data_IF_926183606501
#
_entry.id   IF_926183606501
#
_cell.length_a   1.000
_cell.length_b   1.000
_cell.length_c   1.000
_cell.angle_alpha   90.00
_cell.angle_beta   90.00
_cell.angle_gamma   90.00
#
_symmetry.space_group_name_H-M   'P 1'
#
loop_
_entity.id
_entity.type
_entity.pdbx_description
1 polymer ?
#
# COMPACT_ATOMS: atom_id res chain seq x y z
N UNK A 1 -9.02 2.74 -23.18
CA UNK A 1 -8.39 1.23 -22.90
C UNK A 1 -9.58 1.26 -21.71
N UNK A 2 -10.28 -0.43 -21.12
CA UNK A 2 -10.59 -0.47 -20.13
C UNK A 2 -9.71 -0.53 -19.40
N UNK A 3 -10.27 -0.12 -17.50
CA UNK A 3 -9.49 0.33 -16.48
C UNK A 3 -8.29 -0.92 -16.24
N UNK A 4 -8.76 -2.04 -16.49
CA UNK A 4 -8.52 -3.15 -15.61
C UNK A 4 -7.87 -4.08 -16.63
N UNK A 5 -7.65 -3.49 -17.65
CA UNK A 5 -6.53 -3.98 -18.62
C UNK A 5 -5.20 -3.29 -18.21
N UNK A 6 -5.49 -2.13 -17.70
CA UNK A 6 -4.11 -1.01 -17.45
C UNK A 6 -3.76 -0.93 -15.89
N UNK A 7 -3.93 -1.89 -15.05
CA UNK A 7 -4.17 -2.40 -13.78
C UNK A 7 -3.61 -2.92 -13.82
N UNK A 8 -2.64 -3.30 -12.32
CA UNK A 8 -2.06 -4.12 -11.97
C UNK A 8 -3.14 -4.43 -10.89
N UNK A 9 -3.75 -6.08 -10.92
CA UNK A 9 -4.25 -6.25 -9.91
C UNK A 9 -3.71 -6.63 -8.49
N UNK A 10 -2.47 -7.50 -8.74
CA UNK A 10 -1.58 -6.98 -7.60
C UNK A 10 -0.44 -5.93 -7.23
N UNK A 11 -1.29 -4.86 -6.35
CA UNK A 11 -1.05 -3.52 -6.48
C UNK A 11 -1.59 -3.18 -5.09
N UNK A 12 -0.91 -2.23 -4.17
CA UNK A 12 -1.54 -1.94 -2.91
C UNK A 12 -2.46 -0.94 -3.14
N UNK A 13 -2.29 0.28 -3.90
CA UNK A 13 -4.06 1.05 -3.76
C UNK A 13 -4.87 0.21 -4.98
N UNK A 14 -4.88 -0.49 -5.68
CA UNK A 14 -6.06 -1.45 -6.18
C UNK A 14 -6.39 -2.44 -5.13
N UNK A 15 -6.14 -2.81 -4.18
CA UNK A 15 -6.03 -3.86 -3.20
C UNK A 15 -6.30 -3.03 -2.05
N UNK A 16 -6.09 -1.96 -1.59
CA UNK A 16 -7.06 -1.27 -0.52
C UNK A 16 -8.07 -0.62 -1.16
N UNK A 17 -8.30 0.19 -2.28
CA UNK A 17 -9.49 0.27 -2.27
C UNK A 17 -10.89 -0.56 -2.41
N UNK A 18 -10.12 -1.95 -3.09
CA UNK A 18 -11.27 -2.36 -3.23
C UNK A 18 -11.88 -3.33 -1.31
N UNK A 19 -10.59 -2.98 -0.84
CA UNK A 19 -10.96 -3.78 0.53
C UNK A 19 -11.77 -3.28 0.95
N UNK A 20 -11.87 -1.03 0.94
CA UNK A 20 -12.25 -0.62 1.60
C UNK A 20 -13.43 -0.08 0.81
N UNK A 21 -13.92 0.04 -0.39
CA UNK A 21 -15.04 -0.48 -1.39
C UNK A 21 -16.07 -1.90 -0.74
N UNK A 22 -15.49 -2.82 -0.38
CA UNK A 22 -16.27 -4.10 -0.11
C UNK A 22 -16.47 -3.67 1.42
N UNK A 23 -15.97 -3.40 2.17
CA UNK A 23 -16.28 -2.82 3.39
C UNK A 23 -17.25 -1.75 3.45
N UNK A 24 -17.40 -0.40 2.62
CA UNK A 24 -18.63 0.51 2.49
C UNK A 24 -20.02 0.03 2.07
N UNK A 25 -19.50 -1.17 1.46
CA UNK A 25 -20.97 -2.28 0.57
C UNK A 25 -21.82 -2.60 2.04
N UNK A 26 -20.71 -3.12 3.01
CA UNK A 26 -21.11 -3.83 4.05
C UNK A 26 -20.59 -5.34 3.79
N UNK A 27 -19.31 -5.46 3.08
CA UNK A 27 -18.98 -7.21 2.50
C UNK A 27 -17.93 -7.14 3.23
N UNK A 28 -17.76 -8.55 3.35
CA UNK A 28 -15.92 -8.85 3.60
C UNK A 28 -15.48 -9.00 1.89
N UNK A 29 -14.13 -9.48 1.96
CA UNK A 29 -13.13 -9.36 0.72
C UNK A 29 -12.38 -10.45 0.65
N UNK A 30 -13.03 -11.85 0.32
CA UNK A 30 -12.42 -12.69 -0.60
C UNK A 30 -11.85 -12.88 -1.31
N UNK A 31 -10.68 -13.41 -1.71
CA UNK A 31 -9.42 -13.50 -2.64
C UNK A 31 -9.01 -12.12 -2.85
N UNK A 32 -8.74 -11.74 -2.27
CA UNK A 32 -8.50 -10.07 -2.52
C UNK A 32 -9.39 -9.51 -3.05
N UNK A 33 -10.30 -9.58 -4.23
CA UNK A 33 -11.57 -9.51 -4.86
C UNK A 33 -10.98 -9.36 -6.15
N UNK A 34 -9.78 -10.62 -6.67
CA UNK A 34 -8.96 -11.19 -7.53
C UNK A 34 -9.47 -12.66 -7.73
N UNK A 35 -9.41 -13.37 -6.69
CA UNK A 35 -9.62 -14.22 -7.15
C UNK A 35 -11.05 -15.21 -6.85
N UNK A 36 -11.82 -16.14 -7.75
CA UNK A 36 -13.03 -16.47 -7.54
C UNK A 36 -12.67 -17.33 -6.09
N UNK A 37 -13.60 -17.22 -5.33
CA UNK A 37 -13.37 -17.92 -3.80
C UNK A 37 -12.90 -19.67 -4.07
N UNK A 38 -14.19 -19.94 -5.27
CA UNK A 38 -14.01 -21.14 -5.37
C UNK A 38 -12.50 -21.63 -6.31
N UNK A 39 -11.74 -20.87 -5.91
CA UNK A 39 -10.24 -21.27 -6.38
C UNK A 39 -9.31 -22.13 -5.18
N UNK A 40 -9.63 -22.10 -4.16
CA UNK A 40 -9.09 -22.52 -2.81
C UNK A 40 -8.49 -23.98 -3.01
N UNK A 41 -9.39 -24.61 -3.19
CA UNK A 41 -8.49 -25.99 -3.29
C UNK A 41 -7.47 -26.47 -4.58
N UNK A 42 -7.04 -25.28 -5.66
CA UNK A 42 -6.11 -25.33 -6.30
C UNK A 42 -4.49 -24.97 -5.68
N UNK A 43 -5.33 -23.18 -4.85
CA UNK A 43 -3.62 -23.09 -3.99
C UNK A 43 -3.51 -23.99 -3.03
N UNK A 44 -3.46 -25.30 -2.63
CA UNK A 44 -3.26 -25.81 -1.76
C UNK A 44 -2.24 -26.88 -2.59
N UNK A 45 -2.84 -27.23 -4.27
CA UNK A 45 -1.65 -28.18 -4.95
C UNK A 45 -1.04 -26.97 -5.52
N UNK A 46 -1.27 -25.49 -5.70
CA UNK A 46 0.08 -24.83 -6.30
C UNK A 46 1.47 -24.64 -5.11
N UNK A 47 0.89 -24.83 -4.08
CA UNK A 47 2.43 -24.88 -2.88
C UNK A 47 3.51 -25.83 -2.78
N UNK A 48 2.50 -27.36 -3.40
CA UNK A 48 2.81 -28.60 -3.60
C UNK A 48 3.83 -28.95 -5.17
N UNK A 49 3.82 -27.86 -5.56
CA UNK A 49 4.87 -27.97 -6.89
C UNK A 49 5.98 -27.38 -6.35
N UNK A 50 6.91 -28.40 -7.86
CA UNK A 50 8.19 -27.80 -7.43
C UNK A 50 8.64 -26.13 -7.89
N UNK A 51 9.46 -25.51 -6.84
CA UNK A 51 9.98 -24.47 -7.04
C UNK A 51 10.13 -23.85 -8.02
N UNK A 52 10.28 -24.29 -9.56
CA UNK A 52 10.66 -23.71 -10.58
C UNK A 52 8.81 -23.81 -11.30
N UNK A 53 8.03 -24.30 -11.05
CA UNK A 53 7.00 -24.51 -11.72
C UNK A 53 5.96 -23.52 -10.17
N UNK A 54 6.42 -23.21 -9.34
CA UNK A 54 5.07 -22.19 -8.40
C UNK A 54 5.73 -20.68 -8.97
N UNK A 55 7.47 -20.52 -8.96
CA UNK A 55 7.85 -19.33 -9.79
C UNK A 55 7.45 -19.29 -10.98
N UNK A 56 6.92 -20.15 -12.26
CA UNK A 56 6.51 -19.68 -13.37
C UNK A 56 5.12 -19.42 -13.04
N UNK A 57 4.26 -19.91 -12.28
CA UNK A 57 2.43 -19.69 -12.11
C UNK A 57 2.93 -18.18 -11.63
N UNK A 58 3.60 -17.91 -11.12
CA UNK A 58 3.36 -16.14 -10.18
C UNK A 58 3.89 -15.21 -11.54
N UNK A 59 5.13 -15.85 -11.97
CA UNK A 59 5.62 -15.16 -13.47
C UNK A 59 4.59 -14.68 -14.35
N UNK A 60 3.93 -16.03 -14.56
CA UNK A 60 2.81 -15.88 -16.08
C UNK A 60 1.59 -15.10 -15.27
N UNK A 61 1.33 -15.02 -14.33
CA UNK A 61 -0.03 -14.17 -13.57
C UNK A 61 0.40 -12.66 -13.83
N UNK A 62 1.25 -12.06 -13.51
CA UNK A 62 1.89 -11.25 -13.72
C UNK A 62 2.49 -10.45 -15.23
N UNK A 63 2.48 -11.43 -15.91
CA UNK A 63 2.37 -11.35 -17.60
C UNK A 63 1.15 -10.34 -18.34
N UNK A 64 0.18 -11.41 -17.50
CA UNK A 64 -0.95 -11.65 -18.11
C UNK A 64 -1.58 -10.31 -17.64
N UNK A 65 -1.04 -9.25 -16.45
CA UNK A 65 -1.18 -8.50 -16.01
C UNK A 65 -0.72 -6.89 -16.57
N UNK A 66 0.66 -7.26 -17.47
CA UNK A 66 1.23 -6.55 -18.17
C UNK A 66 0.41 -5.91 -19.42
N UNK A 67 0.43 -4.49 -19.77
CA UNK A 67 0.18 -3.61 -21.29
C UNK A 67 1.54 -3.86 -22.65
N UNK A 68 1.14 -4.21 -23.58
CA UNK A 68 2.36 -4.30 -24.44
C UNK A 68 3.18 -2.62 -24.61
N UNK A 69 3.94 -2.34 -24.63
CA UNK A 69 4.83 -0.78 -24.60
C UNK A 69 3.73 -0.31 -25.49
N UNK A 70 3.67 -1.06 -26.79
CA UNK A 70 3.11 -0.16 -27.78
C UNK A 70 1.60 0.69 -27.56
N UNK A 71 0.72 0.45 -26.22
CA UNK A 71 -0.38 0.92 -26.32
C UNK A 71 -0.60 1.65 -25.07
N UNK A 72 0.65 2.33 -24.61
CA UNK A 72 1.15 3.11 -23.29
C UNK A 72 0.43 4.61 -23.44
N UNK A 73 0.04 4.85 -25.21
CA UNK A 73 -0.74 6.42 -25.62
C UNK A 73 -2.00 5.59 -25.11
N UNK A 74 -2.33 4.62 -25.46
CA UNK A 74 -4.16 4.46 -24.49
C UNK A 74 -4.79 4.52 -22.97
N UNK A 75 -3.23 4.49 -22.62
CA UNK A 75 -4.04 4.58 -21.01
C UNK A 75 -4.26 5.66 -20.34
N UNK A 76 -5.64 6.34 -19.90
CA UNK A 76 -5.73 7.45 -19.64
C UNK A 76 -6.23 7.33 -18.31
N UNK A 77 -5.60 8.37 -17.43
CA UNK A 77 -6.08 8.93 -15.95
C UNK A 77 -7.43 8.67 -15.76
N UNK A 78 -8.04 9.58 -16.31
CA UNK A 78 -10.18 9.30 -16.03
C UNK A 78 -10.45 8.03 -16.91
N UNK A 79 -9.83 6.87 -17.21
CA UNK A 79 -10.30 5.87 -17.36
C UNK A 79 -10.27 4.94 -15.28
N UNK A 80 -8.95 5.13 -15.28
CA UNK A 80 -8.99 4.92 -14.03
C UNK A 80 -9.62 5.41 -12.81
N UNK A 81 -9.59 6.84 -13.07
CA UNK A 81 -10.81 7.94 -11.78
C UNK A 81 -11.74 6.89 -12.30
N UNK A 82 -12.45 6.21 -13.07
CA UNK A 82 -13.62 6.33 -13.23
C UNK A 82 -13.97 5.25 -12.39
N UNK A 83 -13.34 3.99 -13.05
CA UNK A 83 -13.32 2.69 -12.05
C UNK A 83 -12.87 2.38 -10.74
N UNK A 84 -11.88 3.67 -10.31
CA UNK A 84 -12.05 3.97 -8.75
C UNK A 84 -13.47 4.45 -7.89
N UNK A 85 -13.91 5.53 -8.63
CA UNK A 85 -15.32 6.23 -7.95
C UNK A 85 -16.23 5.17 -8.15
N UNK A 86 -16.30 3.98 -9.02
CA UNK A 86 -17.27 2.78 -9.26
C UNK A 86 -17.14 2.22 -7.97
N UNK A 87 -15.70 2.02 -7.66
CA UNK A 87 -15.97 0.50 -6.24
C UNK A 87 -16.78 1.16 -5.08
N UNK A 88 -17.14 2.57 -5.29
CA UNK A 88 -18.25 2.85 -3.75
C UNK A 88 -19.74 2.82 -3.63
N UNK A 89 -20.52 2.57 -2.33
CA UNK A 89 -21.64 3.01 -3.18
C UNK A 89 -22.51 4.53 -3.50
N UNK A 90 -23.64 4.53 -3.93
CA UNK A 90 -23.94 5.95 -4.02
C UNK A 90 -24.83 6.69 -3.16
N UNK A 91 -24.31 7.04 -2.23
CA UNK A 91 -24.59 8.32 -0.82
C UNK A 91 -23.68 8.78 -0.53
N UNK A 92 -23.77 10.01 -0.05
CA UNK A 92 -23.45 11.10 0.64
C UNK A 92 -22.36 10.76 2.05
N UNK A 93 -21.25 11.52 2.10
CA UNK A 93 -20.21 11.11 2.68
C UNK A 93 -20.01 12.18 3.67
N UNK A 94 -19.79 12.14 5.42
CA UNK A 94 -19.34 13.37 5.37
C UNK A 94 -17.36 13.75 5.92
N UNK A 95 -16.89 12.86 5.23
CA UNK A 95 -15.23 12.82 4.24
C UNK A 95 -15.30 12.46 3.52
N UNK A 96 -14.11 12.71 2.37
CA UNK A 96 -13.05 11.61 2.15
C UNK A 96 -12.14 11.80 1.54
N UNK A 97 -11.15 11.10 2.11
CA UNK A 97 -9.45 11.14 1.66
C UNK A 97 -9.04 11.04 0.49
N UNK A 98 -7.62 11.55 0.07
CA UNK A 98 -7.08 11.35 -1.24
C UNK A 98 -5.39 11.33 -0.82
N UNK A 99 -5.14 10.72 -1.52
CA UNK A 99 -3.42 10.46 -1.10
C UNK A 99 -2.94 9.46 -1.91
N UNK A 100 -1.82 9.39 -0.64
CA UNK A 100 -1.06 7.92 -0.64
C UNK A 100 -1.83 6.85 -0.13
N UNK A 101 -1.05 5.69 -1.12
CA UNK A 101 -1.90 4.71 -0.35
C UNK A 101 -1.25 3.98 0.89
N UNK A 102 -1.71 3.48 1.94
CA UNK A 102 -1.39 3.05 3.33
C UNK A 102 -2.48 2.41 3.69
N UNK A 103 -2.32 0.69 4.09
CA UNK A 103 -2.64 0.10 5.12
C UNK A 103 -3.78 0.37 5.93
N UNK A 104 -3.02 1.45 6.95
CA UNK A 104 -3.24 1.44 8.05
C UNK A 104 -4.51 2.74 7.89
N UNK A 105 -4.22 3.00 7.44
CA UNK A 105 -5.19 4.21 6.90
C UNK A 105 -6.69 4.14 6.01
N UNK A 106 -6.27 2.85 5.37
CA UNK A 106 -7.24 2.04 4.79
C UNK A 106 -8.35 1.82 5.80
N UNK A 107 -7.75 0.76 7.12
CA UNK A 107 -8.59 0.70 8.27
C UNK A 107 -9.34 2.07 8.84
N UNK A 108 -8.62 3.13 8.57
CA UNK A 108 -9.17 4.26 9.30
C UNK A 108 -10.18 5.08 8.64
N UNK A 109 -10.15 4.94 6.95
CA UNK A 109 -11.12 5.17 6.26
C UNK A 109 -12.01 3.86 6.45
N UNK A 110 -12.25 2.69 6.60
CA UNK A 110 -13.26 1.76 7.43
C UNK A 110 -14.09 2.82 8.40
N UNK A 111 -13.07 2.74 9.57
CA UNK A 111 -13.66 3.08 10.94
C UNK A 111 -14.38 4.40 10.49
N UNK A 112 -14.19 5.46 9.35
CA UNK A 112 -14.73 6.39 9.57
C UNK A 112 -16.32 6.46 8.77
N UNK A 113 -15.92 5.12 7.90
CA UNK A 113 -17.50 4.94 6.50
C UNK A 113 -16.70 5.79 5.62
N UNK A 114 -15.65 6.68 5.20
CA UNK A 114 -15.67 7.34 3.92
C UNK A 114 -14.45 6.56 2.91
N UNK A 115 -14.86 7.01 1.71
CA UNK A 115 -14.30 6.94 0.58
C UNK A 115 -12.98 7.20 0.79
N UNK A 116 -11.83 6.69 -0.68
CA UNK A 116 -10.27 7.25 -0.29
C UNK A 116 -10.10 7.54 -2.11
N UNK A 117 -9.50 8.07 -2.57
CA UNK A 117 -9.27 8.67 -3.91
C UNK A 117 -7.24 8.07 -3.79
N UNK A 118 -6.70 7.02 -4.07
CA UNK A 118 -5.60 7.23 -4.61
C UNK A 118 -4.82 8.18 -5.83
N UNK A 119 -3.29 8.60 -5.07
CA UNK A 119 -2.90 8.84 -5.88
C UNK A 119 -1.89 8.19 -6.78
N UNK A 120 -1.60 7.10 -6.13
CA UNK A 120 -0.27 6.22 -7.56
C UNK A 120 -1.26 5.06 -7.58
N UNK A 121 -0.86 4.79 -8.95
CA UNK A 121 -1.14 3.38 -9.37
C UNK A 121 0.09 2.65 -10.01
N UNK A 122 0.01 1.78 -10.21
CA UNK A 122 1.01 0.30 -10.91
C UNK A 122 0.31 0.26 -12.66
N UNK A 123 1.44 1.12 -13.44
CA UNK A 123 1.00 0.40 -14.96
C UNK A 123 2.15 -0.53 -15.59
N UNK A 124 1.62 -1.67 -15.53
CA UNK A 124 2.48 -2.59 -15.63
C UNK A 124 2.60 -2.73 -17.17
N UNK A 125 4.42 -2.49 -17.88
CA UNK A 125 4.41 -2.41 -18.94
C UNK A 125 5.48 -3.69 -19.36
N UNK A 126 4.96 -4.44 -20.22
CA UNK A 126 5.82 -5.73 -21.14
C UNK A 126 6.94 -4.90 -21.27
N UNK A 127 8.39 -6.01 -20.88
CA UNK A 127 9.19 -5.48 -21.18
C UNK A 127 10.28 -6.87 -20.82
N UNK A 128 11.25 -6.84 -22.09
CA UNK A 128 12.69 -8.02 -21.35
C UNK A 128 13.57 -7.16 -21.35
N UNK A 129 13.96 -7.00 -19.81
CA UNK A 129 14.99 -6.43 -19.58
C UNK A 129 15.29 -7.19 -18.28
N UNK A 130 17.03 -7.25 -18.02
CA UNK A 130 17.45 -7.75 -17.44
C UNK A 130 17.16 -7.51 -15.84
N UNK A 131 16.96 -7.84 -14.78
CA UNK A 131 16.71 -7.68 -13.47
C UNK A 131 17.51 -6.85 -12.71
N UNK A 132 19.06 -7.42 -12.98
CA UNK A 132 20.05 -7.31 -12.34
C UNK A 132 20.74 -5.97 -13.30
N UNK A 133 20.24 -5.47 -14.33
CA UNK A 133 20.55 -4.07 -15.31
C UNK A 133 19.58 -2.63 -15.23
N UNK A 134 19.54 -2.23 -13.99
CA UNK A 134 18.66 -0.97 -13.73
C UNK A 134 19.19 -0.15 -14.89
N UNK A 135 20.42 -0.03 -15.16
CA UNK A 135 20.92 0.77 -16.32
C UNK A 135 19.93 1.03 -17.38
N UNK A 136 19.84 -0.76 -17.99
CA UNK A 136 19.21 -0.78 -19.50
C UNK A 136 17.59 -0.48 -19.01
N UNK A 137 17.11 -1.11 -18.15
CA UNK A 137 15.59 -0.56 -17.94
C UNK A 137 15.53 0.96 -17.84
N UNK A 138 16.40 1.90 -17.21
CA UNK A 138 15.81 3.02 -17.72
C UNK A 138 16.29 3.78 -18.70
N UNK A 139 17.17 2.91 -20.01
CA UNK A 139 17.48 3.32 -21.12
C UNK A 139 15.52 3.25 -21.90
N UNK A 140 15.39 1.69 -21.66
CA UNK A 140 14.23 1.51 -22.25
C UNK A 140 13.32 2.15 -21.63
N UNK A 141 12.60 2.37 -20.50
CA UNK A 141 11.69 3.49 -19.81
C UNK A 141 11.69 5.20 -20.63
N UNK A 142 13.07 5.62 -20.66
CA UNK A 142 13.40 6.62 -21.33
C UNK A 142 12.73 6.59 -23.14
N UNK A 143 12.41 5.53 -23.87
CA UNK A 143 12.14 4.98 -25.17
C UNK A 143 10.37 5.11 -25.05
N UNK A 144 9.87 4.15 -23.96
CA UNK A 144 8.59 3.99 -24.31
C UNK A 144 7.61 4.53 -23.37
N UNK A 145 8.22 5.82 -22.34
CA UNK A 145 7.08 6.36 -21.40
C UNK A 145 6.84 7.47 -22.03
N UNK A 146 7.14 8.36 -23.10
CA UNK A 146 6.65 9.21 -23.82
C UNK A 146 5.60 9.46 -24.22
N UNK A 147 4.93 8.24 -24.62
CA UNK A 147 3.22 7.79 -25.34
C UNK A 147 2.10 8.23 -23.90
N UNK A 148 2.74 7.42 -22.93
CA UNK A 148 1.83 7.76 -21.67
C UNK A 148 2.13 9.52 -21.51
N UNK A 149 2.86 9.87 -20.98
CA UNK A 149 3.16 11.37 -20.52
C UNK A 149 2.77 12.17 -21.57
N UNK A 150 2.42 12.07 -22.84
CA UNK A 150 1.81 13.13 -23.75
C UNK A 150 0.75 12.57 -23.50
N UNK A 151 -0.62 11.18 -23.44
CA UNK A 151 -1.70 11.70 -23.34
C UNK A 151 -2.12 11.90 -22.27
N UNK A 152 -1.43 11.98 -20.74
CA UNK A 152 -1.45 12.10 -19.76
C UNK A 152 -1.19 13.62 -18.99
N UNK A 153 -1.07 14.95 -19.36
CA UNK A 153 -0.88 15.68 -18.46
C UNK A 153 -0.41 15.98 -17.95
N UNK A 154 -1.46 15.14 -16.65
CA UNK A 154 -2.21 15.50 -14.95
C UNK A 154 -1.39 14.14 -14.23
N UNK A 155 -0.37 13.33 -15.02
CA UNK A 155 0.43 12.38 -14.40
C UNK A 155 1.61 12.92 -14.30
N UNK A 156 2.31 12.59 -13.61
CA UNK A 156 3.58 12.16 -13.16
C UNK A 156 4.20 10.69 -13.53
N UNK A 157 5.20 10.49 -13.95
CA UNK A 157 5.94 9.17 -13.49
C UNK A 157 7.43 8.68 -13.16
N UNK A 158 6.57 7.55 -12.13
CA UNK A 158 7.89 7.17 -11.48
C UNK A 158 8.51 5.61 -11.89
N UNK A 159 9.34 6.01 -13.17
CA UNK A 159 9.77 4.17 -13.36
C UNK A 159 10.56 3.50 -12.37
N UNK A 160 9.90 2.52 -11.80
CA UNK A 160 10.59 1.72 -10.68
C UNK A 160 11.41 0.49 -11.22
N UNK A 161 12.65 0.55 -10.52
CA UNK A 161 13.32 -1.04 -10.92
C UNK A 161 13.67 -1.76 -9.17
N UNK A 162 13.37 -2.61 -8.92
CA UNK A 162 13.30 -2.97 -7.90
C UNK A 162 13.41 -5.01 -7.91
N UNK A 163 15.37 -4.90 -8.06
CA UNK A 163 15.63 -6.32 -8.31
C UNK A 163 16.07 -7.13 -7.25
N UNK A 164 15.74 -6.49 -6.13
CA UNK A 164 15.66 -7.12 -4.22
C UNK A 164 14.56 -7.78 -4.15
N UNK A 165 13.28 -7.20 -4.40
CA UNK A 165 11.53 -7.58 -4.40
C UNK A 165 11.43 -7.93 -5.72
N UNK A 166 11.21 -7.40 -6.69
CA UNK A 166 10.01 -7.86 -7.50
C UNK A 166 11.04 -8.74 -8.67
N UNK A 167 11.91 -8.76 -8.52
CA UNK A 167 13.28 -9.83 -9.47
C UNK A 167 12.15 -10.70 -10.54
N UNK A 168 11.17 -11.35 -9.56
CA UNK A 168 10.32 -12.52 -10.85
C UNK A 168 9.57 -11.38 -11.51
N UNK A 169 8.95 -10.69 -11.13
CA UNK A 169 8.31 -9.85 -12.04
C UNK A 169 9.17 -8.93 -13.10
N UNK A 170 9.88 -7.99 -13.00
CA UNK A 170 10.58 -7.56 -13.37
C UNK A 170 11.39 -7.50 -14.91
N UNK A 171 11.50 -9.14 -15.17
CA UNK A 171 11.90 -9.68 -15.65
C UNK A 171 11.09 -9.76 -16.80
N UNK A 172 10.07 -9.53 -17.42
CA UNK A 172 8.77 -9.76 -18.31
C UNK A 172 7.85 -8.52 -18.45
N UNK A 173 8.19 -7.28 -16.92
CA UNK A 173 7.80 -6.04 -17.22
C UNK A 173 8.57 -5.28 -16.57
N UNK A 174 8.23 -3.43 -16.66
CA UNK A 174 8.32 -2.80 -16.18
C UNK A 174 7.38 -2.17 -14.97
N UNK A 175 7.98 -1.19 -14.45
CA UNK A 175 6.85 -0.80 -12.95
C UNK A 175 7.12 0.49 -13.91
N UNK A 176 5.58 1.21 -13.83
CA UNK A 176 5.70 2.36 -14.65
C UNK A 176 4.15 2.59 -13.43
N UNK A 177 5.04 3.51 -11.86
CA UNK A 177 4.33 4.34 -11.14
C UNK A 177 3.69 5.54 -11.64
N UNK A 178 2.95 5.51 -11.51
CA UNK A 178 2.24 7.08 -12.10
C UNK A 178 1.16 7.91 -11.33
N UNK A 179 1.86 8.76 -10.94
CA UNK A 179 1.12 9.87 -9.75
C UNK A 179 0.48 11.12 -10.51
N UNK A 180 -0.33 11.03 -9.57
CA UNK A 180 -1.86 11.90 -10.54
C UNK A 180 -1.34 13.18 -9.10
N UNK A 181 -1.09 14.49 -10.33
CA UNK A 181 -0.95 16.17 -9.92
C UNK A 181 -1.82 17.23 -9.79
N UNK A 182 -2.97 16.14 -10.19
CA UNK A 182 -4.46 17.12 -10.44
C UNK A 182 -5.65 16.08 -9.97
N UNK A 183 -6.20 16.87 -9.72
CA UNK A 183 -7.90 16.27 -9.73
C UNK A 183 -8.38 15.30 -10.94
N UNK A 184 -8.74 16.17 -11.36
CA UNK A 184 -9.30 15.57 -12.68
C UNK A 184 -10.50 15.53 -12.54
N UNK A 185 -11.15 15.52 -13.76
CA UNK A 185 -13.32 15.88 -13.98
C UNK A 185 -13.40 14.56 -12.98
N UNK A 186 -13.18 13.23 -13.15
CA UNK A 186 -13.88 12.49 -12.33
C UNK A 186 -13.92 12.45 -11.31
N UNK A 187 -12.74 13.00 -10.46
CA UNK A 187 -12.65 12.86 -8.94
C UNK A 187 -13.58 14.27 -8.36
N UNK A 188 -13.32 15.10 -9.14
CA UNK A 188 -14.03 16.30 -8.77
C UNK A 188 -15.44 16.03 -8.72
N UNK A 189 -15.79 15.80 -10.27
CA UNK A 189 -17.48 15.29 -9.88
C UNK A 189 -17.94 14.36 -8.95
N UNK A 190 -17.02 13.33 -8.54
CA UNK A 190 -17.34 12.57 -7.35
C UNK A 190 -17.51 12.82 -6.44
N UNK A 191 -16.42 14.16 -5.46
CA UNK A 191 -16.27 14.97 -4.30
C UNK A 191 -17.75 15.28 -4.49
N UNK A 192 -17.83 16.56 -4.93
CA UNK A 192 -19.16 17.14 -5.41
C UNK A 192 -19.99 16.57 -5.20
N UNK A 193 -20.34 15.46 -5.86
CA UNK A 193 -21.69 14.96 -5.85
C UNK A 193 -21.94 13.72 -5.03
N UNK A 194 -20.67 13.35 -4.07
CA UNK A 194 -20.91 12.12 -3.00
C UNK A 194 -20.66 13.37 -1.66
N UNK A 195 -20.08 14.48 -1.78
CA UNK A 195 -19.60 14.84 -0.14
C UNK A 195 -20.65 15.42 0.68
N UNK A 196 -21.01 15.59 2.27
CA UNK A 196 -22.17 16.35 2.37
C UNK A 196 -21.03 18.08 2.72
N UNK A 197 -22.56 18.66 2.29
CA UNK A 197 -22.36 20.71 2.66
C UNK A 197 -21.09 20.61 4.02
N UNK A 198 -20.03 20.94 4.34
CA UNK A 198 -19.23 21.50 5.34
C UNK A 198 -18.61 19.90 5.66
N UNK A 199 -18.14 19.00 4.47
CA UNK A 199 -17.84 17.83 4.58
C UNK A 199 -16.43 18.23 4.61
N UNK A 200 -15.34 17.33 5.39
CA UNK A 200 -13.72 17.06 5.48
C UNK A 200 -13.28 16.20 4.18
N UNK A 201 -12.33 17.06 3.74
CA UNK A 201 -11.01 16.21 2.66
C UNK A 201 -9.98 16.17 3.44
N UNK A 202 -9.37 14.92 3.93
CA UNK A 202 -8.35 14.31 3.97
C UNK A 202 -7.25 14.13 3.27
N UNK A 203 -6.21 14.74 3.13
CA UNK A 203 -4.73 14.42 2.40
C UNK A 203 -3.38 13.58 3.11
N UNK A 204 -3.64 12.99 2.64
CA UNK A 204 -2.71 11.94 3.20
C UNK A 204 -1.84 11.91 2.48
N UNK A 205 -0.19 12.18 3.02
CA UNK A 205 0.75 13.08 2.77
C UNK A 205 1.88 11.91 3.49
N UNK A 206 2.62 10.76 3.02
CA UNK A 206 3.58 10.17 3.40
C UNK A 206 4.60 11.19 2.76
N UNK A 207 5.84 11.34 3.73
CA UNK A 207 7.06 12.23 3.28
C UNK A 207 8.41 11.14 2.75
N UNK A 208 7.96 9.98 2.62
CA UNK A 208 8.78 8.98 2.31
C UNK A 208 9.54 9.39 0.80
N UNK A 209 10.84 10.06 0.68
CA UNK A 209 11.44 10.43 -0.59
C UNK A 209 12.25 9.04 -0.60
N UNK A 210 12.87 9.27 -2.30
CA UNK A 210 13.64 8.32 -2.58
C UNK A 210 14.84 9.06 -3.83
N UNK A 211 15.58 8.41 -3.74
CA UNK A 211 17.44 8.99 -4.91
C UNK A 211 16.60 8.84 -6.07
N UNK A 212 16.35 9.71 -7.22
CA UNK A 212 16.37 9.40 -8.75
C UNK A 212 16.82 10.11 -9.43
N UNK A 213 16.75 9.23 -10.53
CA UNK A 213 17.59 10.22 -11.66
C UNK A 213 16.15 10.83 -12.53
N UNK A 214 16.76 11.85 -12.90
CA UNK A 214 15.28 12.67 -13.84
C UNK A 214 15.67 12.52 -15.40
N UNK A 215 14.92 11.57 -15.95
CA UNK A 215 14.53 11.49 -17.21
C UNK A 215 13.74 12.28 -18.28
N UNK A 216 12.94 13.36 -17.46
CA UNK A 216 12.22 14.56 -18.50
C UNK A 216 11.25 15.20 -17.44
N UNK A 217 10.96 16.02 -17.43
CA UNK A 217 10.13 17.12 -16.56
C UNK A 217 9.23 15.99 -15.56
N UNK A 218 8.42 14.92 -16.22
CA UNK A 218 7.43 14.36 -15.56
C UNK A 218 7.95 13.27 -15.56
N UNK A 219 9.22 13.02 -15.74
CA UNK A 219 9.67 11.21 -15.84
C UNK A 219 10.87 11.25 -14.75
N UNK A 220 10.54 10.22 -14.31
CA UNK A 220 11.82 10.00 -13.30
C UNK A 220 12.22 8.56 -12.98
N UNK A 221 13.29 8.25 -12.53
CA UNK A 221 13.94 6.59 -12.64
C UNK A 221 14.30 6.60 -11.34
N UNK A 222 13.80 5.52 -10.54
CA UNK A 222 13.93 4.78 -8.85
C UNK A 222 14.50 3.47 -9.16
N UNK A 223 15.71 3.48 -8.72
CA UNK A 223 16.48 2.10 -8.81
C UNK A 223 16.10 1.53 -7.20
N UNK A 224 15.32 0.49 -6.82
CA UNK A 224 15.23 -0.16 -5.43
C UNK A 224 13.38 0.45 -5.32
N UNK A 225 12.79 -0.11 -3.71
CA UNK A 225 12.45 0.09 -3.31
C UNK A 225 12.09 0.32 -2.14
N UNK A 226 10.78 1.10 -1.04
CA UNK A 226 11.19 0.37 0.54
C UNK A 226 11.04 -0.80 0.71
N UNK A 227 11.67 -0.97 1.52
CA UNK A 227 11.70 -2.65 1.91
C UNK A 227 13.21 -2.95 3.23
N UNK A 228 13.67 -3.71 2.34
CA UNK A 228 14.98 -4.63 2.95
C UNK A 228 16.13 -4.26 2.94
N UNK A 229 16.68 -3.59 1.72
CA UNK A 229 17.90 -3.37 1.34
C UNK A 229 17.62 -1.67 1.08
N UNK A 230 18.54 -0.78 1.80
CA UNK A 230 18.49 0.54 2.12
C UNK A 230 18.34 1.07 0.82
N UNK A 231 18.64 2.44 0.29
CA UNK A 231 19.13 3.24 -0.93
C UNK A 231 20.30 3.10 -1.26
N UNK A 232 21.30 3.39 0.01
CA UNK A 232 22.96 3.11 -0.23
C UNK A 232 23.33 1.54 -1.07
N UNK A 233 22.37 0.61 -0.64
CA UNK A 233 22.75 -1.01 -1.03
C UNK A 233 22.65 -0.89 -2.27
N UNK A 234 21.33 -0.49 -2.94
CA UNK A 234 21.46 -0.87 -4.49
C UNK A 234 22.48 0.63 -5.45
N UNK A 235 22.92 1.61 -4.96
CA UNK A 235 23.72 2.48 -5.49
C UNK A 235 25.09 1.89 -5.59
N UNK A 236 25.67 1.88 -4.63
CA UNK A 236 26.88 1.54 -4.04
C UNK A 236 26.94 -0.31 -4.03
N UNK A 237 25.96 -0.93 -3.06
CA UNK A 237 26.30 -2.81 -2.80
C UNK A 237 26.69 -2.17 -1.73
N UNK A 238 26.41 -3.80 -1.35
CA UNK A 238 27.16 -3.75 0.27
C UNK A 238 27.39 -5.51 0.01
N UNK A 239 27.94 -5.88 1.31
CA UNK A 239 28.34 -7.26 1.99
C UNK A 239 26.82 -8.59 1.60
N UNK A 240 25.31 -7.56 2.02
CA UNK A 240 24.66 -8.12 2.08
C UNK A 240 23.86 -8.38 0.35
N UNK A 241 23.88 -7.63 -0.83
CA UNK A 241 23.62 -7.34 -2.25
C UNK A 241 24.52 -8.24 -2.41
N UNK A 242 25.80 -8.44 -2.35
CA UNK A 242 26.35 -9.40 -3.18
C UNK A 242 25.77 -10.96 -2.67
N UNK A 243 25.94 -11.11 -1.41
CA UNK A 243 25.52 -12.50 -1.06
C UNK A 243 24.06 -12.83 -1.48
N UNK A 244 23.24 -11.40 -1.90
CA UNK A 244 21.84 -11.86 -2.02
C UNK A 244 22.51 -12.07 -4.34
N UNK A 245 23.19 -11.73 -4.45
CA UNK A 245 23.62 -11.51 -6.37
C UNK A 245 23.88 -13.05 -6.60
N UNK A 246 24.78 -13.42 -5.53
CA UNK A 246 25.69 -14.93 -5.32
C UNK A 246 24.80 -16.21 -5.48
N UNK A 247 23.80 -15.54 -4.05
CA UNK A 247 22.34 -16.86 -3.82
C UNK A 247 21.66 -16.90 -5.46
N UNK A 248 21.43 -15.58 -6.50
CA UNK A 248 20.51 -15.76 -7.73
C UNK A 248 21.90 -16.16 -8.78
N UNK A 249 22.65 -16.45 -8.32
CA UNK A 249 23.96 -16.77 -9.20
C UNK A 249 24.54 -15.51 -10.53
N UNK A 250 24.00 -14.30 -9.99
CA UNK A 250 24.60 -13.58 -10.83
C UNK A 250 25.96 -12.81 -10.69
N UNK A 251 26.81 -13.05 -11.90
CA UNK A 251 28.04 -12.84 -11.91
C UNK A 251 29.00 -11.66 -11.48
N UNK A 252 28.47 -10.65 -10.21
CA UNK A 252 28.74 -9.64 -10.09
C UNK A 252 28.26 -9.61 -8.55
N UNK A 253 29.12 -8.38 -8.00
CA UNK A 253 28.97 -7.86 -6.68
C UNK A 253 28.10 -6.64 -6.26
N UNK A 254 27.89 -6.28 -6.97
CA UNK A 254 26.43 -5.06 -6.69
C UNK A 254 26.55 -4.53 -8.47
N UNK A 255 25.05 -4.21 -8.34
CA UNK A 255 24.50 -3.71 -9.26
C UNK A 255 25.15 -2.35 -9.89
N UNK A 256 25.14 -2.17 -11.40
CA UNK A 256 25.15 -1.22 -11.64
C UNK A 256 24.45 0.04 -12.11
N UNK A 257 23.70 0.78 -11.23
CA UNK A 257 22.77 1.65 -11.10
C UNK A 257 22.87 2.81 -11.25
N UNK A 258 21.81 3.89 -12.34
CA UNK A 258 22.64 5.15 -12.63
C UNK A 258 22.80 5.78 -11.46
N UNK A 259 23.32 7.02 -11.60
CA UNK A 259 23.32 8.06 -10.49
C UNK A 259 22.12 8.92 -10.62
N UNK A 260 21.77 9.11 -9.26
CA UNK A 260 20.89 9.97 -8.96
C UNK A 260 21.35 11.53 -9.56
N UNK A 261 20.22 12.09 -9.55
CA UNK A 261 20.67 13.84 -9.47
C UNK A 261 19.59 14.44 -8.86
N UNK A 262 18.74 13.52 -7.88
CA UNK A 262 18.23 14.30 -6.60
C UNK A 262 17.46 13.07 -5.88
N UNK A 263 16.39 13.68 -5.70
CA UNK A 263 15.29 13.35 -4.46
C UNK A 263 13.75 13.38 -5.43
N UNK A 264 12.99 12.26 -5.17
CA UNK A 264 11.72 12.84 -5.36
C UNK A 264 10.65 11.56 -4.48
N UNK A 265 9.38 12.35 -4.02
CA UNK A 265 8.52 11.00 -3.45
C UNK A 265 8.65 9.87 -4.39
N UNK A 266 8.68 8.75 -3.10
CA UNK A 266 8.96 7.43 -3.38
C UNK A 266 7.94 7.14 -4.13
N UNK A 267 8.38 6.23 -5.27
CA UNK A 267 7.29 5.57 -6.60
C UNK A 267 6.08 5.11 -6.34
N UNK A 268 6.18 3.97 -5.31
CA UNK A 268 4.62 3.70 -4.37
C UNK A 268 3.56 4.70 -3.91
N UNK A 269 4.79 4.68 -2.50
CA UNK A 269 3.97 5.23 -1.10
C UNK A 269 4.19 6.70 -1.08
N UNK A 270 5.12 7.73 -1.44
CA UNK A 270 5.26 8.97 -1.11
C UNK A 270 4.12 10.04 -2.02
N UNK A 271 3.92 11.00 -1.31
CA UNK A 271 3.19 11.46 -1.87
C UNK A 271 3.34 12.49 -2.85
N UNK A 272 2.68 13.10 -3.98
CA UNK A 272 3.17 13.99 -5.00
C UNK A 272 2.62 15.33 -4.57
N UNK A 273 3.38 16.36 -4.35
CA UNK A 273 2.68 17.89 -3.96
C UNK A 273 1.94 18.46 -4.58
N UNK A 274 2.22 18.17 -6.11
CA UNK A 274 0.98 18.93 -6.70
C UNK A 274 -0.23 18.50 -7.01
N UNK A 275 -0.75 17.49 -6.47
CA UNK A 275 -2.08 17.43 -6.04
C UNK A 275 -2.92 18.50 -5.10
N UNK A 276 -2.17 18.78 -4.46
CA UNK A 276 -2.21 19.35 -3.19
C UNK A 276 -3.20 20.53 -3.46
N UNK A 277 -2.72 21.72 -3.83
CA UNK A 277 -3.18 22.94 -4.44
C UNK A 277 -4.16 22.61 -4.91
N UNK A 278 -5.08 21.54 -5.69
CA UNK A 278 -5.72 21.51 -6.21
C UNK A 278 -7.43 21.07 -5.46
N UNK A 279 -6.61 20.59 -4.65
CA UNK A 279 -8.19 19.81 -3.21
C UNK A 279 -7.88 20.91 -2.79
N UNK A 280 -6.93 21.57 -2.42
CA UNK A 280 -7.06 22.84 -1.29
C UNK A 280 -8.34 23.59 -2.59
N UNK A 281 -7.60 24.31 -3.55
CA UNK A 281 -8.59 24.91 -4.60
C UNK A 281 -10.65 24.42 -4.56
N UNK A 282 -10.51 23.24 -4.59
CA UNK A 282 -11.68 22.45 -4.78
C UNK A 282 -12.55 22.59 -3.71
N UNK A 283 -11.98 22.18 -2.03
CA UNK A 283 -11.93 22.57 -0.79
C UNK A 283 -12.93 23.97 -0.63
N UNK A 284 -11.97 24.78 -0.91
CA UNK A 284 -12.35 26.15 -0.63
C UNK A 284 -13.61 26.79 -1.58
N UNK A 285 -13.33 26.39 -2.72
CA UNK A 285 -15.11 26.27 -3.75
C UNK A 285 -16.60 26.01 -3.10
N UNK A 286 -16.32 25.14 -2.41
CA UNK A 286 -17.58 24.25 -2.01
C UNK A 286 -17.35 24.70 -0.26
N UNK A 287 -16.93 24.99 0.03
CA UNK A 287 -16.87 25.63 2.10
C UNK A 287 -16.26 23.78 2.37
N UNK A 288 -15.66 23.16 1.71
CA UNK A 288 -15.38 22.12 3.09
C UNK A 288 -13.84 21.97 3.47
N UNK A 289 -13.89 21.36 4.86
CA UNK A 289 -12.41 21.43 5.46
C UNK A 289 -11.26 20.31 4.62
N UNK A 290 -10.10 21.14 4.99
CA UNK A 290 -8.69 20.31 4.65
C UNK A 290 -8.01 19.53 5.52
N UNK A 291 -8.05 18.88 5.98
CA UNK A 291 -7.30 18.22 6.78
C UNK A 291 -6.09 17.54 6.57
N UNK A 292 -4.64 17.76 6.68
CA UNK A 292 -3.60 16.66 6.27
C UNK A 292 -2.89 16.11 7.36
N UNK A 293 -2.72 14.43 7.13
CA UNK A 293 -2.65 13.98 8.08
C UNK A 293 -1.40 13.18 7.10
N UNK A 294 -0.01 14.32 7.73
CA UNK A 294 1.34 14.02 7.33
C UNK A 294 2.28 13.03 7.87
N UNK A 295 3.13 11.89 7.70
CA UNK A 295 3.88 11.23 8.20
C UNK A 295 5.18 10.81 7.00
N UNK A 296 5.86 10.46 8.20
CA UNK A 296 7.33 10.05 7.19
C UNK A 296 7.71 8.78 6.48
N UNK A 297 7.29 7.45 7.77
CA UNK A 297 7.30 6.13 7.17
C UNK A 297 5.80 5.64 6.68
N UNK A 298 5.71 4.89 5.78
CA UNK A 298 4.03 4.38 5.89
C UNK A 298 4.19 3.84 7.06
N UNK A 299 4.79 3.29 7.52
CA UNK A 299 4.02 2.17 8.83
C UNK A 299 3.96 3.18 9.65
N UNK A 300 4.48 4.30 10.17
CA UNK A 300 4.51 5.24 11.06
C UNK A 300 2.96 5.40 11.55
N UNK A 301 2.22 5.38 10.45
CA UNK A 301 0.66 5.67 10.98
C UNK A 301 -0.14 4.24 11.41
N UNK A 302 0.54 3.33 11.82
CA UNK A 302 0.02 1.76 12.20
C UNK A 302 -0.20 1.81 13.57
N UNK A 303 0.39 2.69 14.54
CA UNK A 303 0.71 2.61 16.03
C UNK A 303 -0.42 4.01 16.38
N UNK A 304 -1.02 4.38 15.79
CA UNK A 304 -1.66 5.41 15.77
C UNK A 304 -3.09 5.01 15.73
N UNK A 305 -3.76 4.21 13.94
CA UNK A 305 -4.63 3.64 13.95
C UNK A 305 -4.62 2.32 14.55
N UNK A 306 -3.86 1.21 15.11
CA UNK A 306 -4.09 1.03 16.55
C UNK A 306 -4.81 1.15 17.55
N UNK A 307 -3.90 2.34 18.26
CA UNK A 307 -4.82 2.83 19.56
C UNK A 307 -6.28 3.56 19.15
N UNK A 308 -6.17 4.31 18.02
CA UNK A 308 -7.66 4.47 17.99
C UNK A 308 -8.96 3.54 18.02
N UNK A 309 -8.18 2.01 17.69
CA UNK A 309 -9.10 1.15 17.10
C UNK A 309 -9.71 0.83 19.16
N UNK A 310 -8.70 -0.03 19.63
CA UNK A 310 -8.27 0.48 21.50
C UNK A 310 -9.04 1.02 22.31
N UNK A 311 -9.20 2.71 21.31
CA UNK A 311 -9.81 3.43 22.15
C UNK A 311 -11.19 3.29 21.44
N UNK A 312 -11.90 3.26 20.81
CA UNK A 312 -13.00 3.39 20.45
C UNK A 312 -13.39 2.05 20.76
N UNK A 313 -13.04 0.71 21.10
CA UNK A 313 -13.39 -0.45 21.59
C UNK A 313 -14.06 -0.50 23.04
N UNK A 314 -13.12 0.52 23.76
CA UNK A 314 -13.21 1.09 25.35
C UNK A 314 -14.35 1.62 25.46
N UNK A 315 -14.64 2.71 24.26
CA UNK A 315 -15.61 3.97 24.79
C UNK A 315 -17.24 2.75 24.42
N UNK A 316 -16.79 1.68 23.88
CA UNK A 316 -17.97 0.59 23.29
C UNK A 316 -18.65 -0.03 24.56
N UNK A 317 -17.45 -0.63 25.28
CA UNK A 317 -17.50 -1.29 26.12
C UNK A 317 -17.06 -2.81 26.17
N UNK A 318 -16.27 -2.50 25.01
CA UNK A 318 -15.57 -3.96 24.27
C UNK A 318 -13.93 -3.93 24.86
N UNK A 319 -13.63 -4.99 25.60
CA UNK A 319 -12.47 -5.29 26.14
C UNK A 319 -11.44 -6.46 24.85
N UNK A 320 -11.11 -5.95 23.85
CA UNK A 320 -10.62 -6.65 22.69
C UNK A 320 -9.49 -6.43 22.89
N UNK A 321 -8.87 -7.73 23.15
CA UNK A 321 -7.16 -7.72 23.30
C UNK A 321 -6.52 -8.76 21.93
N UNK A 322 -7.12 -8.21 20.90
CA UNK A 322 -6.53 -9.56 19.69
C UNK A 322 -5.98 -8.30 19.17
N UNK A 323 -4.77 -8.20 18.18
CA UNK A 323 -3.73 -7.91 17.49
C UNK A 323 -3.94 -8.35 15.86
N UNK A 324 -4.52 -7.95 14.78
CA UNK A 324 -4.26 -8.08 13.33
C UNK A 324 -3.02 -7.70 12.81
N UNK A 325 -1.66 -8.29 12.79
CA UNK A 325 -1.06 -7.89 11.99
C UNK A 325 -0.89 -7.88 10.55
N UNK A 326 -1.63 -7.05 9.90
CA UNK A 326 -1.57 -7.47 8.03
C UNK A 326 -0.53 -6.78 7.78
N UNK A 327 0.06 -7.31 6.12
CA UNK A 327 1.37 -7.16 5.18
C UNK A 327 0.76 -7.32 4.20
N UNK A 328 1.10 -5.61 3.52
CA UNK A 328 1.21 -5.10 1.78
C UNK A 328 -0.73 -5.25 1.48
N UNK A 329 -1.00 -6.08 0.69
CA UNK A 329 -1.74 -6.26 0.26
C UNK A 329 -2.99 -7.41 1.33
N UNK A 330 -2.36 -8.07 1.92
CA UNK A 330 -2.58 -8.83 2.79
C UNK A 330 -3.36 -7.92 4.35
N UNK A 331 -5.01 -7.28 3.59
CA UNK A 331 -5.42 -6.47 4.19
C UNK A 331 -7.40 -7.06 4.33
N UNK A 332 -8.10 -7.11 5.70
CA UNK A 332 -9.13 -6.69 5.76
C UNK A 332 -9.85 -6.08 6.77
N UNK A 333 -10.38 -4.95 6.34
CA UNK A 333 -11.12 -4.14 7.65
C UNK A 333 -11.65 -4.66 7.94
N UNK A 334 -13.14 -5.39 7.17
CA UNK A 334 -13.99 -6.32 7.91
C UNK A 334 -14.21 -6.81 8.71
N UNK A 335 -13.18 -8.28 8.48
CA UNK A 335 -12.93 -9.11 8.96
C UNK A 335 -12.16 -8.63 10.69
N UNK A 336 -11.40 -7.52 10.74
CA UNK A 336 -10.50 -7.06 11.49
C UNK A 336 -11.61 -6.34 12.48
N UNK A 337 -12.76 -5.29 12.14
CA UNK A 337 -13.38 -5.03 12.92
C UNK A 337 -14.36 -5.68 13.27
N UNK A 338 -15.35 -6.58 12.33
CA UNK A 338 -16.61 -7.49 13.67
C UNK A 338 -15.92 -8.77 14.30
N UNK A 339 -14.36 -9.07 14.24
CA UNK A 339 -13.96 -9.38 15.60
C UNK A 339 -13.11 -8.77 16.43
N UNK A 340 -13.57 -7.31 16.50
CA UNK A 340 -13.01 -6.65 17.45
C UNK A 340 -11.50 -6.23 17.33
N UNK A 341 -10.57 -6.95 16.57
CA UNK A 341 -9.33 -6.88 16.70
C UNK A 341 -8.88 -4.79 16.61
N UNK A 342 -7.74 -5.42 16.92
CA UNK A 342 -6.58 -3.77 16.92
C UNK A 342 -5.97 -4.53 15.22
N UNK A 343 -6.14 -3.48 14.64
CA UNK A 343 -5.35 -3.77 13.07
C UNK A 343 -4.01 -3.03 13.63
N UNK A 344 -2.58 -3.76 13.01
CA UNK A 344 -1.19 -2.92 12.62
C UNK A 344 -1.18 -3.23 11.54
N UNK A 345 -1.04 -2.39 10.29
CA UNK A 345 -0.58 -2.89 8.85
C UNK A 345 1.20 -2.39 8.96
N UNK A 346 2.08 -3.60 8.05
CA UNK A 346 3.24 -3.33 7.79
C UNK A 346 3.40 -3.54 6.00
N UNK A 347 4.17 -2.73 5.69
CA UNK A 347 4.06 -2.28 3.87
C UNK A 347 4.74 -3.31 3.35
N UNK A 348 5.91 -4.27 4.10
CA UNK A 348 6.20 -5.26 3.66
C UNK A 348 6.31 -6.40 5.10
N UNK A 349 6.96 -7.60 5.05
CA UNK A 349 7.68 -8.61 5.55
C UNK A 349 8.99 -8.53 5.42
N UNK A 350 9.40 -7.11 5.76
CA UNK A 350 11.23 -7.26 6.05
C UNK A 350 11.49 -6.34 7.59
N UNK A 351 12.75 -6.38 7.55
CA UNK A 351 13.79 -6.06 8.64
C UNK A 351 13.23 -4.85 9.82
N UNK A 352 12.86 -3.50 8.97
CA UNK A 352 12.25 -2.64 9.23
C UNK A 352 10.97 -2.46 9.51
N UNK A 353 9.98 -3.22 9.06
CA UNK A 353 8.58 -3.54 9.49
C UNK A 353 8.26 -4.69 10.47
N UNK A 354 9.71 -5.66 10.45
CA UNK A 354 9.24 -6.46 11.78
C UNK A 354 9.96 -5.89 13.33
N UNK A 355 11.00 -4.95 12.91
CA UNK A 355 11.09 -3.91 14.34
C UNK A 355 10.28 -3.26 14.50
N UNK A 356 9.56 -2.16 13.64
CA UNK A 356 8.06 -1.34 13.60
C UNK A 356 6.95 -2.05 14.58
N UNK A 357 6.78 -3.40 14.40
CA UNK A 357 5.77 -4.45 15.34
C UNK A 357 6.20 -4.28 16.39
N UNK A 358 7.61 -4.70 16.60
CA UNK A 358 8.51 -4.65 17.78
C UNK A 358 8.49 -3.65 19.03
N UNK A 359 8.53 -2.72 18.10
CA UNK A 359 8.58 -1.19 18.81
C UNK A 359 7.07 -1.22 19.29
N UNK A 360 5.96 -1.35 18.32
CA UNK A 360 4.66 -0.99 18.96
C UNK A 360 4.09 -2.38 20.25
N UNK A 361 4.62 -2.94 19.81
CA UNK A 361 4.13 -4.43 20.78
C UNK A 361 5.18 -4.29 22.56
N UNK A 362 6.41 -3.44 21.96
CA UNK A 362 7.32 -2.86 23.51
C UNK A 362 6.72 -1.74 24.28
N UNK A 363 5.81 -0.26 23.78
CA UNK A 363 4.86 0.25 24.15
C UNK A 363 3.45 0.24 24.85
N UNK A 364 3.16 -0.51 23.75
CA UNK A 364 1.49 -0.83 23.85
C UNK A 364 1.33 -1.89 24.98
N UNK A 365 0.03 -1.54 25.26
CA UNK A 365 -0.70 -2.53 27.07
C UNK A 365 -0.88 -4.09 25.80
N UNK A 366 -0.63 -5.07 26.20
CA UNK A 366 -0.83 -6.40 25.99
C UNK A 366 -1.77 -7.32 25.42
N UNK A 367 -2.04 -8.12 24.68
CA UNK A 367 -2.52 -8.42 23.72
C UNK A 367 -2.77 -9.83 24.29
N UNK A 368 -3.90 -10.42 24.39
CA UNK A 368 -3.98 -11.54 24.63
C UNK A 368 -3.86 -12.80 23.23
N UNK A 369 -4.03 -12.12 22.09
CA UNK A 369 -4.51 -13.13 20.74
C UNK A 369 -3.57 -12.13 19.90
N UNK A 370 -2.45 -12.60 19.27
CA UNK A 370 -1.43 -12.26 17.84
C UNK A 370 -1.97 -13.10 16.98
N UNK A 371 -2.48 -12.45 15.29
CA UNK A 371 -2.78 -13.32 14.38
C UNK A 371 -1.79 -12.31 13.67
N UNK A 372 -1.51 -13.02 12.60
CA UNK A 372 0.20 -12.53 11.86
C UNK A 372 -0.30 -13.29 10.58
N UNK A 373 -0.46 -12.22 9.28
CA UNK A 373 -0.04 -13.21 7.79
C UNK A 373 1.30 -12.37 7.17
N UNK A 374 2.00 -12.67 6.32
CA UNK A 374 3.12 -12.43 5.66
C UNK A 374 2.62 -12.59 4.50
N UNK A 375 2.91 -11.53 3.65
CA UNK A 375 3.16 -11.26 1.98
C UNK A 375 3.73 -12.09 1.25
N UNK A 376 3.79 -12.80 0.54
CA UNK A 376 5.19 -13.71 -0.59
C UNK A 376 4.98 -13.21 -1.92
N UNK A 377 6.33 -12.70 -2.07
CA UNK A 377 6.59 -12.32 -3.10
C UNK A 377 7.58 -13.25 -3.99
N UNK A 378 8.08 -14.19 -2.78
CA UNK A 378 8.58 -15.75 -3.89
C UNK A 378 10.64 -15.47 -3.97
N UNK A 379 11.07 -14.15 -3.06
CA UNK A 379 12.43 -13.50 -3.60
C UNK A 379 12.76 -13.57 -2.22
N UNK A 380 14.05 -14.47 -1.72
CA UNK A 380 15.06 -14.03 -0.93
C UNK A 380 15.46 -13.17 -1.15
N UNK A 381 14.98 -11.69 -0.71
CA UNK A 381 15.68 -10.81 -0.90
C UNK A 381 16.87 -10.47 0.39
N UNK A 382 17.05 -9.41 0.12
CA UNK A 382 18.15 -8.59 1.16
C UNK A 382 16.79 -7.79 2.31
N UNK A 383 17.69 -8.56 3.33
CA UNK A 383 16.74 -7.63 5.03
C UNK A 383 15.49 -8.64 4.93
N UNK A 384 15.24 -9.94 4.41
CA UNK A 384 14.06 -10.47 4.88
C UNK A 384 14.51 -11.48 6.21
N UNK A 385 13.49 -11.43 7.00
CA UNK A 385 13.63 -12.00 8.13
C UNK A 385 13.46 -13.47 8.03
N UNK A 386 13.87 -14.63 8.74
CA UNK A 386 13.42 -15.33 8.66
C UNK A 386 12.17 -16.22 9.62
N UNK A 387 11.75 -17.03 8.98
CA UNK A 387 10.11 -17.41 9.93
C UNK A 387 9.93 -17.29 11.29
N UNK A 388 11.11 -17.66 11.87
CA UNK A 388 11.36 -17.46 13.76
C UNK A 388 11.36 -16.55 13.90
N UNK A 389 11.61 -15.00 13.58
CA UNK A 389 11.72 -14.14 14.03
C UNK A 389 10.00 -13.30 14.02
N UNK A 390 9.38 -14.02 13.21
CA UNK A 390 8.04 -13.63 12.73
C UNK A 390 7.53 -14.47 13.93
N UNK A 391 7.60 -15.74 14.11
CA UNK A 391 7.11 -16.86 15.27
C UNK A 391 7.18 -16.09 16.37
N UNK A 392 8.40 -15.33 16.52
CA UNK A 392 8.90 -14.65 18.13
C UNK A 392 7.93 -13.37 18.63
N UNK A 393 7.35 -12.49 17.28
CA UNK A 393 6.14 -12.21 17.52
C UNK A 393 5.01 -12.52 18.05
N UNK A 394 4.44 -13.54 17.26
CA UNK A 394 3.54 -14.16 17.99
C UNK A 394 3.62 -14.74 19.09
N UNK A 395 4.77 -15.21 19.64
CA UNK A 395 4.78 -15.55 21.12
C UNK A 395 4.49 -14.58 22.26
N UNK A 396 4.83 -13.40 21.67
CA UNK A 396 4.27 -11.76 22.53
C UNK A 396 2.60 -12.04 22.63
N UNK A 397 1.78 -12.67 22.47
CA UNK A 397 0.42 -12.95 22.78
C UNK A 397 0.58 -13.53 24.11
N UNK A 398 -0.21 -12.97 24.75
CA UNK A 398 0.21 -13.90 26.63
C UNK A 398 -1.16 -15.07 26.22
N UNK A 399 -2.02 -15.91 25.48
CA UNK A 399 -3.25 -16.64 25.24
C UNK A 399 -2.45 -17.45 23.78
N UNK A 400 -2.77 -17.04 23.02
CA UNK A 400 -2.79 -17.22 21.65
C UNK A 400 -1.76 -16.52 20.78
N UNK A 401 -0.84 -17.24 20.18
CA UNK A 401 -0.26 -16.15 18.60
C UNK A 401 -0.28 -17.75 17.40
N UNK A 402 -1.14 -16.92 16.42
CA UNK A 402 -1.29 -17.69 14.88
C UNK A 402 -1.08 -16.99 13.46
N UNK A 403 -0.09 -17.35 12.91
CA UNK A 403 -0.09 -17.29 10.94
C UNK A 403 -1.64 -17.35 10.84
N UNK A 404 -1.95 -16.31 9.96
CA UNK A 404 -3.09 -16.23 9.25
C UNK A 404 -2.73 -16.74 7.77
N UNK A 405 -3.20 -17.67 7.28
CA UNK A 405 -3.05 -17.97 5.60
C UNK A 405 -1.78 -18.39 5.38
N UNK A 406 -0.51 -18.00 6.23
CA UNK A 406 0.94 -18.24 6.29
C UNK A 406 0.95 -19.84 6.10
N UNK A 407 1.60 -20.67 5.42
CA UNK A 407 2.64 -21.88 5.97
C UNK A 407 4.10 -21.81 6.28
N UNK A 408 4.57 -21.44 7.15
CA UNK A 408 5.71 -21.67 7.43
C UNK A 408 6.76 -22.37 7.01
N UNK A 409 6.44 -23.64 6.40
CA UNK A 409 7.28 -24.00 5.39
C UNK A 409 7.88 -23.94 4.30
N UNK A 410 7.00 -23.24 3.90
CA UNK A 410 6.71 -22.73 2.20
C UNK A 410 7.33 -20.96 2.19
N UNK A 411 7.19 -20.31 2.74
CA UNK A 411 7.96 -19.27 3.25
C UNK A 411 9.02 -19.04 2.92
N UNK A 412 9.57 -17.19 2.05
CA UNK A 412 8.92 -16.84 1.07
C UNK A 412 8.12 -17.03 0.34
N UNK A 413 8.10 -18.06 -0.35
CA UNK A 413 7.22 -18.31 -1.48
C UNK A 413 5.96 -19.35 -0.95
N UNK A 414 5.16 -18.84 -0.70
CA UNK A 414 3.97 -19.57 -0.03
C UNK A 414 2.70 -18.28 -0.96
N UNK A 415 2.05 -18.80 -2.39
CA UNK A 415 1.50 -18.27 -3.04
C UNK A 415 0.21 -18.56 -2.58
N UNK A 416 -0.08 -19.65 -1.50
CA UNK A 416 -1.50 -20.44 -1.38
C UNK A 416 -1.96 -19.10 -0.34
N UNK A 417 -0.91 -18.41 0.26
CA UNK A 417 -1.58 -17.19 1.27
C UNK A 417 -2.15 -16.46 0.87
N UNK A 418 -2.39 -15.90 -0.95
CA UNK A 418 -3.16 -14.83 -0.98
C UNK A 418 -4.75 -15.59 -0.89
N UNK A 419 -4.87 -16.95 -0.90
CA UNK A 419 -6.36 -17.88 -0.56
C UNK A 419 -6.39 -17.94 0.59
N UNK A 420 -5.89 -18.39 1.20
CA UNK A 420 -5.97 -18.80 2.85
C UNK A 420 -5.93 -17.86 3.72
N UNK A 421 -5.25 -16.56 3.33
CA UNK A 421 -5.62 -15.55 4.60
C UNK A 421 -6.92 -14.98 4.73
N UNK A 422 -8.32 -14.81 3.73
CA UNK A 422 -9.66 -14.40 3.80
C UNK A 422 -9.88 -15.84 4.89
N UNK A 423 -9.99 -16.96 4.75
CA UNK A 423 -10.29 -18.07 5.17
C UNK A 423 -9.96 -18.24 6.64
N UNK A 424 -8.61 -17.84 7.21
CA UNK A 424 -8.12 -17.79 8.16
C UNK A 424 -8.23 -17.14 9.01
N UNK A 425 -8.73 -16.23 8.38
CA UNK A 425 -9.03 -14.66 9.25
C UNK A 425 -11.05 -14.95 9.68
N UNK A 426 -11.29 -15.72 8.28
CA UNK A 426 -12.97 -14.98 8.61
C UNK A 426 -13.21 -16.45 10.13
N UNK A 427 -12.69 -17.71 10.13
CA UNK A 427 -12.47 -18.98 11.49
C UNK A 427 -12.36 -18.15 12.49
N UNK A 428 -11.59 -16.56 12.44
CA UNK A 428 -11.65 -16.18 14.24
C UNK A 428 -12.92 -15.80 14.61
N UNK A 429 -12.91 -16.22 15.94
CA UNK A 429 -14.41 -15.74 16.35
C UNK A 429 -13.99 -15.78 17.77
N UNK A 430 -15.00 -14.87 18.70
CA UNK A 430 -16.44 -14.72 18.25
C UNK A 430 -16.51 -13.08 17.30
N UNK A 431 -17.83 -12.75 16.91
CA UNK A 431 -17.66 -11.80 15.82
C UNK A 431 -18.99 -11.27 16.50
N UNK A 432 -18.60 -9.61 16.65
CA UNK A 432 -19.84 -9.02 17.63
C UNK A 432 -20.44 -8.20 15.94
N UNK A 433 -21.28 -7.70 15.53
CA UNK A 433 -22.21 -6.55 15.00
C UNK A 433 -21.41 -5.72 14.50
N UNK A 434 -21.62 -5.28 13.29
CA UNK A 434 -20.99 -4.10 13.07
C UNK A 434 -20.89 -3.06 13.85
N UNK A 435 -20.64 -1.99 14.05
CA UNK A 435 -20.41 -0.73 14.82
C UNK A 435 -20.93 0.03 13.64
N UNK A 436 -21.93 1.19 14.05
CA UNK A 436 -22.12 2.31 13.75
C UNK A 436 -20.18 2.71 13.18
N UNK A 437 -20.64 3.64 12.04
CA UNK A 437 -18.91 4.21 11.86
C UNK A 437 -18.45 5.77 12.89
N UNK A 438 -17.47 5.83 13.28
CA UNK A 438 -16.53 6.35 13.96
C UNK A 438 -16.52 7.68 13.76
N UNK A 439 -17.41 9.17 14.46
CA UNK A 439 -17.28 10.13 14.08
C UNK A 439 -16.42 10.79 13.89
N UNK A 440 -15.99 12.06 12.94
CA UNK A 440 -15.60 12.94 12.71
C UNK A 440 -14.31 13.53 14.62
N UNK A 441 -15.89 13.78 15.20
CA UNK A 441 -16.24 14.23 16.85
C UNK A 441 -15.30 13.57 17.71
N UNK A 442 -15.53 12.00 17.37
CA UNK A 442 -14.91 11.00 18.31
C UNK A 442 -13.15 11.08 17.69
N UNK A 443 -13.00 10.92 16.09
CA UNK A 443 -11.66 11.09 15.84
C UNK A 443 -10.73 12.47 16.62
N UNK A 444 -11.55 13.55 17.05
CA UNK A 444 -11.01 15.19 17.48
C UNK A 444 -10.69 14.48 19.08
N UNK A 445 -11.63 13.72 19.27
CA UNK A 445 -11.78 13.26 20.80
C UNK A 445 -10.59 12.33 21.14
N UNK A 446 -9.83 11.83 20.38
CA UNK A 446 -9.08 10.86 20.49
C UNK A 446 -7.64 11.36 20.19
N UNK A 447 -7.28 11.88 19.06
CA UNK A 447 -6.43 13.20 18.49
C UNK A 447 -5.65 14.03 19.75
N UNK A 448 -7.12 15.14 20.34
CA UNK A 448 -6.64 15.30 21.76
C UNK A 448 -6.12 14.16 23.09
N UNK A 449 -6.49 13.62 22.81
CA UNK A 449 -5.74 12.26 24.02
C UNK A 449 -4.26 11.90 23.54
N UNK A 450 -4.09 11.69 22.31
CA UNK A 450 -3.37 11.21 22.03
C UNK A 450 -1.90 12.52 21.43
N UNK A 451 -2.48 13.70 21.08
CA UNK A 451 -1.35 14.59 21.47
C UNK A 451 -0.12 14.22 20.07
N UNK A 452 1.11 14.05 20.58
CA UNK A 452 2.57 14.34 19.81
C UNK A 452 2.83 12.83 19.82
N UNK A 453 2.63 12.11 20.80
CA UNK A 453 2.63 10.67 20.82
C UNK A 453 3.58 9.25 19.74
N UNK A 454 2.56 9.98 18.57
CA UNK A 454 2.89 9.02 17.18
C UNK A 454 3.43 10.04 16.37
N UNK A 455 4.26 9.41 15.24
CA UNK A 455 4.56 9.95 14.43
C UNK A 455 4.05 10.48 13.05
N UNK A 456 2.98 11.34 13.28
CA UNK A 456 1.91 11.68 12.59
C UNK A 456 1.49 13.17 12.83
N UNK A 457 1.54 13.94 12.17
CA UNK A 457 1.01 15.49 12.24
C UNK A 457 -0.07 15.47 11.47
N UNK A 458 -1.12 16.27 12.13
CA UNK A 458 -1.96 16.88 11.76
C UNK A 458 -2.72 18.23 11.65
N UNK A 459 -2.40 18.62 10.64
CA UNK A 459 -2.29 19.83 9.98
C UNK A 459 -3.93 20.72 9.74
N UNK A 460 -4.51 21.38 10.16
CA UNK A 460 -5.53 22.24 9.58
C UNK A 460 -5.11 22.67 8.06
N UNK A 461 -5.75 22.20 6.84
CA UNK A 461 -5.55 23.30 5.77
C UNK A 461 -6.23 24.60 5.19
N UNK A 462 -5.69 25.54 5.34
CA UNK A 462 -5.72 27.04 5.21
C UNK A 462 -6.26 27.83 6.14
N UNK A 463 -5.25 28.19 7.05
CA UNK A 463 -4.82 29.09 7.54
C UNK A 463 -3.40 29.60 7.79
N UNK A 464 -3.24 30.78 6.65
CA UNK A 464 -1.68 30.98 6.42
C UNK A 464 -1.52 31.77 8.03
N UNK A 465 -1.20 30.99 9.08
CA UNK A 465 -0.30 31.20 10.50
C UNK A 465 0.97 31.95 10.07
N UNK A 466 1.97 32.82 8.94
CA UNK A 466 2.91 33.09 9.00
C UNK A 466 2.53 34.23 8.38
N UNK A 467 1.94 34.86 9.22
CA UNK A 467 1.81 36.93 8.96
C UNK A 467 1.50 37.57 10.32
N UNK A 468 2.43 37.05 11.54
CA UNK A 468 2.60 38.15 12.37
C UNK A 468 3.63 37.67 12.82
N UNK A 469 4.62 37.91 12.63
CA UNK A 469 6.26 38.71 13.40
C UNK A 469 7.04 38.85 12.21
N UNK A 470 7.14 40.33 11.82
CA UNK A 470 8.04 41.30 11.70
C UNK A 470 7.40 43.00 11.56
#
# INVERSE_FOLDING_TARGET
MKAERALANFDSAPAMLRALGAYLHGRDFPGLGIWPAAMEPVGRMLNRLPRPLRETVYRLGGWWEAIPAERLGEVEAEVLSRWVVDQYPRRRFPAAAIGSSNGAATHLWAALGIPWLPQTFLVPVRARVDPDQPRQSLEWGRVHARALLAANPDLELHHMHDANQDRLMIRYMQYFRVKRRRLGETFTRFLESALEPGATLFLVECGLSWPTTRIAERHVFQHGALGGATPDEYLHGSARVEAYLRRYRVPRRRWDSPSPDGSSPEAEWGFEPGLRDDVERLARRHGWRVRRLVFEQPEDLSPLVAELYRWWYRERGLESRRLIVESFVLLEPWLTLSTGATPFWMVFNKEPSLAAVERYLDGAAPFDEIYLTLFSHGVDSVGLPGIDRWAAVLRRARRAGRFVGVDPRAFPRDFAVFLRFHRDLAAIAPRSPMPDPLTLAQLDAFLATAGDRFAVRWLEGGVDTDARSA
#
